data_IF_053957490663
#
_entry.id   IF_053957490663
#
_cell.length_a   1.000
_cell.length_b   1.000
_cell.length_c   1.000
_cell.angle_alpha   90.00
_cell.angle_beta   90.00
_cell.angle_gamma   90.00
#
_symmetry.space_group_name_H-M   'P 1'
#
loop_
_entity.id
_entity.type
_entity.pdbx_description
1 polymer ?
#
# COMPACT_ATOMS: atom_id res chain seq x y z
N UNK A 1 8.59 8.79 10.02
CA UNK A 1 8.50 10.55 9.44
C UNK A 1 7.62 10.35 7.99
N UNK A 2 5.99 10.97 8.59
CA UNK A 2 5.48 11.47 6.99
C UNK A 2 5.87 12.95 6.22
N UNK A 3 6.58 13.03 5.62
CA UNK A 3 6.79 14.66 5.03
C UNK A 3 5.42 14.84 4.14
N UNK A 4 4.81 16.28 4.70
CA UNK A 4 3.84 16.33 3.67
C UNK A 4 3.76 17.83 2.80
N UNK A 5 3.79 17.68 1.51
CA UNK A 5 3.82 18.33 1.12
C UNK A 5 2.68 19.44 0.61
N UNK A 6 3.29 20.58 0.81
CA UNK A 6 1.99 22.37 1.08
C UNK A 6 2.68 23.17 0.17
N UNK A 7 4.66 23.14 -0.33
CA UNK A 7 4.64 24.07 -0.72
C UNK A 7 5.38 23.78 -2.03
N UNK A 8 5.38 25.26 -2.62
CA UNK A 8 6.35 24.68 -3.99
C UNK A 8 7.88 24.65 -4.16
N UNK A 9 8.75 24.54 -2.86
CA UNK A 9 9.78 24.22 -2.79
C UNK A 9 10.03 22.77 -2.65
N UNK A 10 9.18 22.52 -2.05
CA UNK A 10 8.84 20.81 -1.42
C UNK A 10 8.58 19.87 -2.74
N UNK A 11 8.05 20.45 -3.84
CA UNK A 11 7.59 19.98 -5.28
C UNK A 11 9.19 19.80 -5.80
N UNK A 12 9.96 21.29 -5.86
CA UNK A 12 11.08 21.28 -6.06
C UNK A 12 12.39 20.44 -6.23
N UNK A 13 11.76 19.80 -4.71
CA UNK A 13 13.16 18.90 -3.83
C UNK A 13 12.35 17.47 -3.35
N UNK A 14 11.76 17.28 -4.30
CA UNK A 14 10.62 16.14 -4.27
C UNK A 14 11.25 14.66 -4.08
N UNK A 15 12.15 14.73 -4.87
CA UNK A 15 13.10 13.45 -4.82
C UNK A 15 13.88 13.24 -3.72
N UNK A 16 14.93 14.51 -2.96
CA UNK A 16 15.72 14.31 -2.00
C UNK A 16 14.51 14.20 -0.60
N UNK A 17 13.62 14.83 -0.46
CA UNK A 17 11.90 14.35 0.25
C UNK A 17 12.16 12.66 0.31
N UNK A 18 11.45 12.17 -1.06
CA UNK A 18 11.27 10.66 -0.85
C UNK A 18 12.60 10.04 -0.34
N UNK A 19 13.86 10.26 -0.82
CA UNK A 19 14.77 9.92 -0.08
C UNK A 19 14.67 9.54 1.33
N UNK A 20 14.81 10.87 2.30
CA UNK A 20 14.94 11.11 3.67
C UNK A 20 13.72 10.41 4.17
N UNK A 21 12.62 10.47 3.60
CA UNK A 21 10.82 10.17 4.60
C UNK A 21 10.82 9.25 4.61
N UNK A 22 9.97 8.85 5.65
CA UNK A 22 9.34 7.12 5.04
C UNK A 22 8.29 7.00 4.32
N UNK A 23 7.54 8.00 4.27
CA UNK A 23 6.40 8.40 3.40
C UNK A 23 6.21 9.59 2.82
N UNK A 24 5.27 9.96 2.32
CA UNK A 24 4.45 11.63 1.46
C UNK A 24 3.28 11.33 1.87
N UNK A 25 2.72 12.93 2.30
CA UNK A 25 1.40 13.39 1.87
C UNK A 25 0.99 14.28 1.18
N UNK A 26 0.40 14.08 0.39
CA UNK A 26 -0.02 15.20 -0.54
C UNK A 26 -1.46 16.69 0.04
N UNK A 27 -0.37 17.67 0.85
CA UNK A 27 -1.90 17.81 1.56
C UNK A 27 -2.46 18.67 0.38
N UNK A 28 -3.54 18.56 -0.25
CA UNK A 28 -3.92 19.22 -1.52
C UNK A 28 -4.90 20.66 -0.76
N UNK A 29 -5.10 20.61 0.07
CA UNK A 29 -5.59 22.24 0.46
C UNK A 29 -4.31 23.23 0.48
N UNK A 30 -3.86 22.68 1.52
CA UNK A 30 -2.73 23.62 1.97
C UNK A 30 -1.14 23.78 0.34
N UNK A 31 -1.48 22.78 -0.39
CA UNK A 31 -0.71 23.21 -1.79
C UNK A 31 -1.83 23.90 -2.63
N UNK A 32 -2.57 24.09 -2.34
CA UNK A 32 -3.34 24.92 -3.65
C UNK A 32 -3.91 26.42 -3.38
N UNK A 33 -3.47 26.93 -2.16
CA UNK A 33 -3.25 28.53 -1.80
C UNK A 33 -1.69 28.65 -2.29
N UNK A 34 -0.56 27.92 -2.27
CA UNK A 34 0.66 28.11 -2.65
C UNK A 34 1.15 28.08 -4.07
N UNK A 35 0.16 27.22 -4.82
CA UNK A 35 0.37 27.24 -6.19
C UNK A 35 -1.37 27.09 -7.10
N UNK A 36 -1.12 27.30 -8.24
CA UNK A 36 -2.15 27.97 -8.84
C UNK A 36 -3.13 26.15 -9.25
N UNK A 37 -4.51 26.37 -8.45
CA UNK A 37 -4.97 25.28 -8.28
C UNK A 37 -5.07 24.46 -9.66
N UNK A 38 -5.26 24.90 -10.46
CA UNK A 38 -5.18 23.96 -11.90
C UNK A 38 -4.24 23.20 -12.01
N UNK A 39 -3.27 23.10 -11.43
CA UNK A 39 -1.12 22.60 -11.42
C UNK A 39 -1.93 21.03 -10.31
N UNK A 40 -2.37 21.23 -9.18
CA UNK A 40 -2.61 20.56 -8.36
C UNK A 40 -2.76 19.13 -8.68
N UNK A 41 -3.38 18.76 -9.42
CA UNK A 41 -3.66 17.46 -10.16
C UNK A 41 -2.56 16.45 -10.67
N UNK A 42 -1.62 17.65 -11.61
CA UNK A 42 -0.52 17.14 -12.12
C UNK A 42 0.25 17.19 -11.36
N UNK A 43 0.41 17.95 -9.95
CA UNK A 43 1.49 17.41 -9.06
C UNK A 43 1.12 16.40 -8.19
N UNK A 44 -0.17 15.88 -8.14
CA UNK A 44 -0.26 14.79 -7.45
C UNK A 44 -0.14 13.91 -8.34
N UNK A 45 -0.22 13.64 -8.82
CA UNK A 45 0.16 12.31 -9.93
C UNK A 45 1.64 12.05 -9.86
N UNK A 46 2.24 12.86 -10.63
CA UNK A 46 3.59 13.05 -10.48
C UNK A 46 4.47 12.56 -9.35
N UNK A 47 3.88 12.92 -7.50
CA UNK A 47 4.55 12.60 -6.40
C UNK A 47 3.92 11.38 -6.44
N UNK A 48 2.60 10.82 -6.87
CA UNK A 48 2.24 9.56 -6.50
C UNK A 48 3.30 8.30 -7.11
N UNK A 49 3.37 8.92 -8.78
CA UNK A 49 4.17 7.64 -9.08
C UNK A 49 5.74 8.01 -8.53
N UNK A 50 6.24 9.05 -8.24
CA UNK A 50 7.38 8.64 -7.54
C UNK A 50 7.44 8.37 -6.44
N UNK A 51 6.66 8.22 -5.61
CA UNK A 51 6.75 7.24 -4.74
C UNK A 51 6.46 6.07 -4.83
N UNK A 52 5.82 5.39 -5.71
CA UNK A 52 5.20 3.97 -6.09
C UNK A 52 6.71 3.57 -6.51
N UNK A 53 7.95 4.47 -7.33
CA UNK A 53 8.81 3.77 -8.21
C UNK A 53 9.62 3.62 -6.93
N UNK A 54 9.78 5.00 -5.86
CA UNK A 54 10.13 4.84 -4.62
C UNK A 54 10.07 3.40 -3.78
N UNK A 55 8.96 2.73 -3.78
CA UNK A 55 8.24 2.29 -2.88
C UNK A 55 7.93 3.01 -1.54
N UNK A 56 7.93 4.13 -1.28
CA UNK A 56 7.31 4.19 -0.20
C UNK A 56 5.43 4.78 -0.53
N UNK A 57 5.29 4.85 0.72
CA UNK A 57 3.75 5.08 1.27
C UNK A 57 3.37 6.23 0.73
N UNK A 58 2.54 7.23 0.25
CA UNK A 58 1.66 7.98 -0.19
C UNK A 58 0.75 8.33 0.09
N UNK A 59 0.44 9.05 0.99
CA UNK A 59 -1.27 9.52 1.46
C UNK A 59 -1.45 10.86 0.27
N UNK A 60 -3.34 10.60 -0.27
CA UNK A 60 -3.60 11.87 -1.10
C UNK A 60 -4.67 12.24 0.50
N UNK A 61 -4.81 13.40 1.10
CA UNK A 61 -5.04 14.14 1.74
C UNK A 61 -6.04 15.88 1.39
N UNK A 62 -7.01 16.32 2.42
CA UNK A 62 -7.82 16.76 2.70
C UNK A 62 -8.65 16.96 1.54
N UNK A 63 -9.85 17.51 1.39
CA UNK A 63 -10.93 17.80 0.24
C UNK A 63 -11.14 16.58 -0.87
N UNK A 64 -11.10 15.69 0.52
CA UNK A 64 -11.86 14.10 -0.57
C UNK A 64 -13.16 14.04 -0.78
N UNK A 65 -13.97 14.18 0.90
CA UNK A 65 -15.49 14.09 0.86
C UNK A 65 -15.93 15.49 1.24
N UNK A 66 -15.42 16.75 1.52
CA UNK A 66 -15.73 17.87 2.46
C UNK A 66 -17.07 18.29 2.20
N UNK A 67 -18.16 18.26 1.28
CA UNK A 67 -19.50 18.13 1.00
C UNK A 67 -20.12 17.38 2.51
N UNK A 68 -19.75 16.10 3.05
CA UNK A 68 -19.69 15.19 3.87
C UNK A 68 -19.48 15.96 5.32
N UNK A 69 -19.20 16.72 5.41
CA UNK A 69 -19.22 17.72 6.92
C UNK A 69 -20.62 17.65 7.07
N UNK A 70 -20.92 18.00 6.09
CA UNK A 70 -22.94 18.85 6.63
C UNK A 70 -23.95 17.71 5.40
N UNK A 71 -23.63 17.05 4.49
CA UNK A 71 -24.32 16.13 3.90
C UNK A 71 -23.94 14.71 4.21
N UNK A 72 -25.32 14.16 3.77
CA UNK A 72 -24.87 12.69 3.96
C UNK A 72 -24.42 11.83 3.01
N UNK A 73 -24.13 12.24 1.81
CA UNK A 73 -23.70 11.41 0.74
C UNK A 73 -22.92 12.74 -0.13
N UNK A 74 -21.54 12.64 -0.50
CA UNK A 74 -20.70 12.81 -1.74
C UNK A 74 -21.15 13.35 -2.85
N UNK A 75 -20.54 14.78 -3.40
CA UNK A 75 -20.94 15.08 -4.76
C UNK A 75 -20.77 14.20 -5.47
N UNK A 76 -20.88 14.21 -6.87
CA UNK A 76 -20.22 13.29 -8.22
C UNK A 76 -18.47 13.60 -8.28
N UNK A 77 -17.73 15.14 -8.17
CA UNK A 77 -16.76 15.85 -8.53
C UNK A 77 -16.11 14.70 -6.78
N UNK A 78 -16.35 14.63 -6.34
CA UNK A 78 -15.80 14.37 -4.74
C UNK A 78 -15.69 12.43 -4.92
N UNK A 79 -16.65 11.93 -5.20
CA UNK A 79 -16.50 10.33 -5.65
C UNK A 79 -15.45 9.94 -7.00
N UNK A 80 -15.11 11.05 -7.83
CA UNK A 80 -14.87 10.88 -9.36
C UNK A 80 -13.18 10.91 -8.36
N UNK A 81 -12.85 12.26 -7.20
CA UNK A 81 -11.61 12.33 -6.96
C UNK A 81 -10.85 11.13 -6.32
N UNK A 82 -11.82 10.57 -5.29
CA UNK A 82 -11.71 9.34 -4.39
C UNK A 82 -11.35 8.13 -5.43
N UNK A 83 -12.15 7.74 -6.19
CA UNK A 83 -11.73 7.11 -7.68
C UNK A 83 -10.22 7.13 -8.65
N UNK A 84 -9.79 8.91 -8.96
CA UNK A 84 -8.86 9.01 -9.57
C UNK A 84 -7.53 8.65 -8.57
N UNK A 85 -7.51 9.24 -7.58
CA UNK A 85 -6.51 9.00 -6.71
C UNK A 85 -6.20 7.41 -6.05
N UNK A 86 -7.60 6.56 -6.06
CA UNK A 86 -6.87 4.88 -6.06
C UNK A 86 -6.57 4.64 -7.82
N UNK A 87 -7.37 4.92 -8.64
CA UNK A 87 -6.04 5.01 -9.96
C UNK A 87 -4.88 5.51 -10.11
N UNK A 88 -4.41 6.24 -9.79
CA UNK A 88 -2.96 6.64 -9.25
C UNK A 88 -2.32 5.92 -8.60
N UNK A 89 -2.58 5.19 -7.91
CA UNK A 89 -2.04 3.85 -7.15
C UNK A 89 -1.38 4.97 -5.96
N UNK A 90 -2.14 5.29 -5.08
CA UNK A 90 -2.13 6.16 -3.31
C UNK A 90 -2.36 4.95 -3.12
N UNK A 91 -1.73 5.29 -1.95
CA UNK A 91 -1.47 3.70 -0.61
C UNK A 91 -2.78 3.91 0.73
N UNK A 92 -2.86 5.18 0.22
CA UNK A 92 -3.76 5.95 1.23
C UNK A 92 -4.91 7.05 0.97
N UNK A 93 -6.24 7.26 1.54
CA UNK A 93 -6.63 8.55 1.54
C UNK A 93 -6.96 8.77 2.51
N UNK A 94 -6.89 10.43 3.42
CA UNK A 94 -7.24 10.45 4.09
C UNK A 94 -8.70 11.93 4.19
N UNK A 95 -9.72 11.72 5.34
CA UNK A 95 -10.53 12.09 5.54
C UNK A 95 -9.66 13.19 6.70
N UNK A 96 -10.42 14.57 7.08
CA UNK A 96 -10.10 15.32 7.59
C UNK A 96 -11.42 15.75 8.39
N UNK A 97 -12.08 16.72 8.17
CA UNK A 97 -12.77 17.42 8.66
C UNK A 97 -14.17 16.82 8.94
N UNK A 98 -14.31 16.26 7.65
CA UNK A 98 -15.50 14.63 6.88
C UNK A 98 -15.72 13.87 8.78
N UNK A 99 -14.46 13.39 8.92
CA UNK A 99 -14.69 13.04 10.21
C UNK A 99 -14.00 13.23 11.66
N UNK A 100 -13.68 14.56 11.84
CA UNK A 100 -13.08 15.06 12.79
C UNK A 100 -14.37 15.87 13.59
N UNK A 101 -14.88 16.74 12.46
CA UNK A 101 -16.03 17.47 12.85
C UNK A 101 -17.20 17.50 12.50
N UNK A 102 -17.53 16.72 11.41
CA UNK A 102 -18.81 16.67 10.81
C UNK A 102 -19.67 16.20 11.30
N UNK A 103 -20.49 16.14 10.45
CA UNK A 103 -22.33 15.74 11.07
C UNK A 103 -22.56 14.65 10.87
N UNK A 104 -21.79 13.74 10.06
CA UNK A 104 -22.03 12.20 9.12
C UNK A 104 -20.41 11.46 9.25
N UNK A 105 -19.74 11.31 10.04
CA UNK A 105 -18.60 10.91 10.34
C UNK A 105 -18.23 9.31 9.66
N UNK A 106 -19.43 8.27 10.22
CA UNK A 106 -19.56 7.55 9.56
C UNK A 106 -19.84 6.79 7.91
N UNK A 107 -21.20 7.90 7.79
CA UNK A 107 -21.01 7.93 6.70
C UNK A 107 -20.24 8.40 5.75
N UNK A 108 -18.99 9.02 5.88
CA UNK A 108 -18.10 9.53 5.37
C UNK A 108 -17.09 8.45 5.13
N UNK A 109 -17.08 7.75 6.19
CA UNK A 109 -15.80 6.90 6.10
C UNK A 109 -16.42 5.42 5.43
N UNK A 110 -17.91 5.11 5.20
CA UNK A 110 -18.56 4.51 4.40
C UNK A 110 -18.56 4.22 2.89
N UNK A 111 -18.92 5.95 2.82
CA UNK A 111 -18.80 6.54 1.35
C UNK A 111 -17.51 6.19 0.87
N UNK A 112 -16.11 6.63 1.50
CA UNK A 112 -14.94 6.77 1.23
C UNK A 112 -14.54 5.14 0.93
N UNK A 113 -14.76 4.12 1.35
CA UNK A 113 -14.77 2.64 1.38
C UNK A 113 -15.29 2.52 0.30
N UNK A 114 -16.74 2.95 0.29
CA UNK A 114 -17.51 2.05 -0.95
C UNK A 114 -17.13 2.53 -2.31
N UNK A 115 -16.64 3.60 -2.23
CA UNK A 115 -15.78 4.46 -3.67
C UNK A 115 -14.46 3.23 -3.94
N UNK A 116 -13.56 3.22 -2.86
CA UNK A 116 -12.59 2.42 -2.77
C UNK A 116 -12.95 1.30 -3.24
N UNK A 117 -13.51 0.66 -2.91
CA UNK A 117 -14.09 -1.16 -3.04
C UNK A 117 -14.55 -1.17 -4.43
N UNK A 118 -15.18 -0.19 -5.12
CA UNK A 118 -15.67 0.11 -6.16
C UNK A 118 -14.72 -0.25 -7.41
N UNK A 119 -13.60 1.03 -7.05
CA UNK A 119 -12.37 1.38 -8.00
C UNK A 119 -11.93 -0.30 -8.32
N UNK A 120 -11.36 -0.77 -7.03
CA UNK A 120 -10.26 -1.95 -6.65
C UNK A 120 -11.36 -3.15 -7.29
N UNK A 121 -12.76 -3.34 -7.28
CA UNK A 121 -13.50 -4.24 -7.77
C UNK A 121 -13.18 -4.50 -9.50
N UNK A 122 -13.48 -3.39 -9.97
CA UNK A 122 -14.20 -3.17 -11.66
C UNK A 122 -12.69 -2.64 -11.97
N UNK A 123 -11.79 -2.06 -11.56
CA UNK A 123 -11.01 -1.69 -12.11
C UNK A 123 -9.40 -3.02 -12.54
N UNK A 124 -8.92 -3.28 -13.76
CA UNK A 124 -7.72 -3.58 -13.76
C UNK A 124 -6.46 -2.96 -13.75
N UNK A 125 -6.74 -1.29 -13.64
CA UNK A 125 -5.45 -0.47 -14.19
C UNK A 125 -4.67 -0.16 -12.83
N UNK A 126 -5.22 -0.76 -11.47
CA UNK A 126 -4.48 -0.58 -10.90
C UNK A 126 -3.69 -1.66 -10.41
N UNK A 127 -3.60 -2.60 -10.64
CA UNK A 127 -2.99 -3.98 -10.76
C UNK A 127 -1.89 -4.49 -11.67
N UNK A 128 -0.70 -4.91 -10.74
CA UNK A 128 0.27 -5.68 -11.64
C UNK A 128 1.13 -4.61 -12.40
N UNK A 129 1.53 -3.34 -11.60
CA UNK A 129 2.35 -2.57 -12.17
C UNK A 129 3.72 -2.94 -12.77
N UNK A 130 4.12 -4.07 -13.08
CA UNK A 130 5.49 -4.32 -13.05
C UNK A 130 6.67 -3.76 -13.51
N UNK A 131 6.43 -3.10 -14.75
CA UNK A 131 6.52 -2.32 -15.68
C UNK A 131 7.75 -1.25 -15.22
N UNK A 132 7.30 -0.58 -14.38
CA UNK A 132 7.86 0.62 -13.29
C UNK A 132 9.08 0.81 -12.92
N UNK A 133 8.77 -0.86 -12.58
CA UNK A 133 10.49 -0.74 -11.74
C UNK A 133 11.82 -0.85 -12.42
N UNK A 134 12.12 0.00 -13.17
CA UNK A 134 13.69 0.26 -14.34
C UNK A 134 14.75 -0.19 -13.16
N UNK A 135 14.58 0.86 -11.74
CA UNK A 135 16.13 0.88 -11.13
C UNK A 135 15.62 -0.33 -9.78
N UNK A 136 16.23 -1.24 -10.11
CA UNK A 136 16.42 -2.27 -9.40
C UNK A 136 17.75 -2.03 -8.24
N UNK A 137 17.33 -2.13 -7.07
CA UNK A 137 18.49 -1.95 -5.61
C UNK A 137 18.74 -3.25 -5.35
N UNK A 138 17.89 -4.39 -5.16
CA UNK A 138 18.72 -5.63 -5.24
C UNK A 138 18.36 -6.62 -6.40
N UNK A 139 18.55 -6.66 -7.45
CA UNK A 139 17.68 -7.41 -8.83
C UNK A 139 17.74 -8.69 -8.21
N UNK A 140 18.25 -9.34 -7.29
CA UNK A 140 17.93 -10.70 -7.22
C UNK A 140 16.36 -10.95 -6.73
N UNK A 141 16.37 -9.98 -5.15
CA UNK A 141 15.57 -10.04 -4.46
C UNK A 141 14.13 -9.61 -4.94
N UNK A 142 14.20 -8.55 -5.74
CA UNK A 142 13.23 -7.92 -6.55
C UNK A 142 12.25 -9.18 -7.36
N UNK A 143 13.80 -9.05 -8.53
CA UNK A 143 13.25 -10.79 -9.42
C UNK A 143 12.63 -11.77 -8.85
N UNK A 144 12.54 -11.96 -7.90
CA UNK A 144 12.16 -12.86 -6.69
C UNK A 144 10.74 -12.73 -6.71
N UNK A 145 10.42 -11.80 -5.84
CA UNK A 145 9.47 -10.89 -5.32
C UNK A 145 8.61 -10.50 -6.96
N UNK A 146 8.94 -10.04 -7.93
CA UNK A 146 7.76 -9.95 -9.33
C UNK A 146 7.54 -11.08 -9.63
N UNK A 147 8.50 -12.10 -9.73
CA UNK A 147 8.13 -13.81 -9.75
C UNK A 147 7.35 -14.14 -9.03
N UNK A 148 7.10 -13.79 -8.49
CA UNK A 148 5.75 -14.45 -7.06
C UNK A 148 4.54 -13.34 -7.67
N UNK A 149 4.95 -12.60 -7.50
CA UNK A 149 3.57 -11.34 -8.19
C UNK A 149 2.83 -12.04 -9.05
N UNK A 150 3.78 -12.30 -10.46
CA UNK A 150 3.27 -12.70 -11.82
C UNK A 150 2.86 -14.24 -11.58
N UNK A 151 3.13 -15.24 -10.57
CA UNK A 151 3.25 -16.29 -10.78
C UNK A 151 1.77 -16.15 -9.63
N UNK A 152 1.40 -15.68 -8.58
CA UNK A 152 0.30 -15.35 -8.09
C UNK A 152 -0.96 -15.29 -9.04
N UNK A 153 -0.95 -13.90 -10.37
CA UNK A 153 -1.50 -13.99 -10.90
C UNK A 153 -1.93 -15.15 -12.26
N UNK A 154 -0.85 -16.02 -12.60
CA UNK A 154 -1.44 -17.30 -13.29
C UNK A 154 -1.64 -18.46 -12.54
N UNK A 155 -1.51 -18.50 -11.77
CA UNK A 155 -2.68 -19.44 -10.99
C UNK A 155 -3.59 -19.23 -10.12
N UNK A 156 -3.85 -17.81 -9.77
CA UNK A 156 -5.15 -17.32 -9.29
C UNK A 156 -4.63 -17.32 -7.78
N UNK A 157 -3.72 -17.30 -7.41
CA UNK A 157 -3.56 -17.16 -5.81
C UNK A 157 -4.33 -16.12 -5.10
N UNK A 158 -4.95 -16.84 -3.85
CA UNK A 158 -5.64 -15.92 -2.54
C UNK A 158 -4.57 -15.21 -2.10
N UNK A 159 -3.46 -15.62 -2.01
CA UNK A 159 -2.26 -14.75 -0.78
C UNK A 159 -1.15 -14.42 -1.73
N UNK A 160 -0.34 -13.94 -1.15
CA UNK A 160 0.97 -13.66 -1.01
C UNK A 160 1.54 -13.59 0.12
N UNK A 161 2.43 -14.42 1.17
CA UNK A 161 2.53 -14.26 2.40
C UNK A 161 4.13 -13.97 1.73
N UNK A 162 4.71 -12.65 2.54
CA UNK A 162 5.99 -12.78 3.06
C UNK A 162 6.59 -12.35 4.62
N UNK A 163 7.58 -13.08 4.46
CA UNK A 163 8.35 -13.20 5.87
C UNK A 163 9.34 -11.69 5.66
N UNK A 164 9.50 -10.63 6.22
CA UNK A 164 10.27 -9.67 6.25
C UNK A 164 11.01 -9.35 8.30
N UNK A 165 12.02 -9.02 8.12
CA UNK A 165 12.51 -7.64 9.38
C UNK A 165 12.81 -6.79 9.15
N UNK A 166 12.65 -6.14 7.64
CA UNK A 166 13.00 -4.91 7.64
C UNK A 166 11.63 -4.13 6.78
N UNK A 167 10.73 -5.20 6.60
CA UNK A 167 9.38 -4.12 5.44
C UNK A 167 9.98 -3.92 4.39
N UNK A 168 11.35 -4.39 3.66
CA UNK A 168 11.58 -3.80 2.11
C UNK A 168 10.69 -4.80 0.92
N UNK A 169 10.50 -6.35 1.62
CA UNK A 169 9.83 -6.88 0.69
C UNK A 169 7.98 -6.84 0.91
N UNK A 170 7.76 -6.29 1.85
CA UNK A 170 6.73 -5.40 1.95
C UNK A 170 6.32 -4.44 1.07
N UNK A 171 6.87 -3.47 0.88
CA UNK A 171 6.94 -2.56 0.38
C UNK A 171 6.97 -2.90 -1.43
N UNK A 172 7.63 -3.70 -1.48
CA UNK A 172 7.92 -4.29 -2.99
C UNK A 172 6.51 -5.41 -3.71
N UNK A 173 6.23 -5.91 -2.69
CA UNK A 173 4.74 -6.75 -3.45
C UNK A 173 4.26 -5.82 -3.35
N UNK A 174 3.13 -4.92 -2.37
CA UNK A 174 2.89 -3.94 -2.45
C UNK A 174 2.84 -3.30 -3.63
N UNK A 175 4.08 -2.48 -4.25
CA UNK A 175 4.30 -1.73 -5.34
C UNK A 175 3.61 -2.76 -6.39
N UNK A 176 4.12 -3.73 -6.34
CA UNK A 176 3.78 -4.45 -8.02
C UNK A 176 2.12 -4.73 -7.92
N UNK A 177 1.34 -4.02 -6.70
CA UNK A 177 -0.22 -4.47 -6.54
C UNK A 177 -0.71 -5.87 -7.06
N UNK A 178 -0.64 -6.95 -6.53
CA UNK A 178 -1.09 -8.27 -6.80
C UNK A 178 -2.37 -7.62 -6.42
N UNK A 179 -3.24 -8.62 -7.28
CA UNK A 179 -4.56 -8.96 -6.90
C UNK A 179 -4.82 -10.03 -5.56
N UNK A 180 -3.83 -10.97 -5.79
CA UNK A 180 -4.03 -11.62 -3.92
C UNK A 180 -3.43 -10.54 -3.02
N UNK A 181 -4.43 -10.86 -1.86
CA UNK A 181 -4.31 -10.35 -0.20
C UNK A 181 -2.40 -10.87 -0.11
N UNK A 182 -2.24 -9.53 0.64
CA UNK A 182 -0.69 -9.53 1.32
C UNK A 182 -0.39 -9.50 2.27
N UNK A 183 0.03 -10.84 3.00
CA UNK A 183 0.34 -10.83 3.95
C UNK A 183 2.07 -10.73 4.51
N UNK A 184 1.93 -10.10 5.84
CA UNK A 184 3.36 -9.38 6.02
C UNK A 184 3.24 -10.45 7.17
N UNK A 185 4.97 -10.68 7.46
CA UNK A 185 4.67 -11.90 9.02
C UNK A 185 6.00 -11.45 9.13
N UNK A 186 6.03 -10.92 10.35
CA UNK A 186 7.35 -9.91 11.07
C UNK A 186 7.71 -10.18 12.37
N UNK A 187 8.62 -10.46 13.07
CA UNK A 187 9.03 -10.11 14.45
C UNK A 187 8.95 -9.24 15.22
N UNK A 188 8.99 -8.12 14.43
CA UNK A 188 9.21 -6.36 14.44
C UNK A 188 7.63 -5.81 14.60
N UNK A 189 7.48 -5.67 16.05
CA UNK A 189 6.02 -4.80 15.65
C UNK A 189 6.54 -3.88 15.47
N UNK A 190 7.28 -2.76 15.17
CA UNK A 190 6.93 -1.35 14.72
C UNK A 190 7.50 -1.84 13.44
N UNK A 191 7.70 -2.79 12.34
CA UNK A 191 7.66 -2.84 11.14
C UNK A 191 6.06 -3.35 10.81
N UNK A 192 5.59 -4.22 11.55
CA UNK A 192 4.16 -4.56 11.60
C UNK A 192 3.26 -3.71 11.73
N UNK A 193 3.35 -2.41 12.45
CA UNK A 193 2.43 -0.92 12.37
C UNK A 193 2.62 -0.16 11.19
N UNK A 194 4.03 -0.17 10.87
CA UNK A 194 4.40 1.01 9.80
C UNK A 194 3.74 0.48 8.21
N UNK A 195 4.06 -0.72 8.01
CA UNK A 195 3.35 -1.49 6.99
C UNK A 195 1.62 -1.85 6.37
N UNK A 196 1.35 -1.12 7.96
CA UNK A 196 -0.29 -1.05 7.55
C UNK A 196 -0.96 0.13 6.87
N UNK A 197 -0.10 0.94 6.71
CA UNK A 197 -0.15 2.27 5.86
C UNK A 197 -0.22 1.69 4.44
N UNK A 198 1.05 0.47 3.78
CA UNK A 198 0.96 0.56 2.57
C UNK A 198 -0.14 -0.45 1.67
N UNK A 199 -0.60 -0.32 0.68
CA UNK A 199 -1.64 -0.04 0.05
C UNK A 199 -1.85 -2.25 0.12
N UNK A 200 -2.96 -2.70 0.15
CA UNK A 200 -3.40 -3.78 0.45
C UNK A 200 -2.63 -4.75 1.18
N UNK A 201 -1.64 -4.53 2.57
CA UNK A 201 -1.17 -4.91 3.25
C UNK A 201 -1.99 -5.21 4.44
N UNK A 202 -1.69 -6.35 5.28
CA UNK A 202 -1.99 -6.98 6.53
C UNK A 202 -1.05 -7.62 7.93
N UNK A 203 -0.50 -7.05 8.40
CA UNK A 203 0.60 -7.52 9.20
C UNK A 203 0.06 -8.60 9.97
N UNK A 204 1.05 -9.25 10.08
CA UNK A 204 0.61 -10.65 11.27
C UNK A 204 2.31 -10.62 12.15
N UNK A 205 1.84 -10.49 13.46
CA UNK A 205 2.87 -10.86 14.36
C UNK A 205 3.32 -12.21 15.04
N UNK A 206 4.38 -12.32 14.46
CA UNK A 206 5.58 -13.66 14.31
C UNK A 206 6.43 -14.02 15.07
N UNK A 207 6.41 -14.49 16.40
CA UNK A 207 8.00 -14.56 17.05
C UNK A 207 8.65 -15.39 17.65
N UNK A 208 7.92 -16.14 17.43
CA UNK A 208 8.67 -17.84 17.34
C UNK A 208 9.54 -18.30 16.16
N UNK A 209 11.01 -19.07 17.54
CA UNK A 209 11.92 -19.39 16.47
C UNK A 209 12.04 -21.05 16.51
N UNK A 210 11.56 -21.29 15.59
CA UNK A 210 11.61 -22.17 15.03
C UNK A 210 12.11 -22.82 13.65
N UNK A 211 12.56 -24.28 13.27
CA UNK A 211 12.66 -24.53 12.53
C UNK A 211 11.50 -23.94 10.90
N UNK A 212 11.79 -23.78 9.59
CA UNK A 212 11.29 -23.27 8.76
C UNK A 212 10.02 -24.23 8.60
N UNK A 213 10.25 -25.14 8.58
CA UNK A 213 8.92 -26.42 8.26
C UNK A 213 7.77 -25.64 9.18
N UNK A 214 8.22 -25.80 10.45
CA UNK A 214 7.06 -25.71 11.52
C UNK A 214 7.10 -23.72 11.95
N UNK A 215 7.68 -23.16 10.94
CA UNK A 215 7.20 -21.72 10.67
C UNK A 215 5.77 -21.93 10.04
N UNK A 216 6.28 -22.35 8.95
CA UNK A 216 5.33 -22.32 7.54
C UNK A 216 4.31 -22.88 7.95
N UNK A 217 3.88 -23.91 8.77
CA UNK A 217 2.71 -24.83 9.18
C UNK A 217 1.96 -24.09 10.20
N UNK A 218 2.82 -23.20 10.76
CA UNK A 218 2.31 -22.10 12.01
C UNK A 218 1.45 -20.94 11.58
N UNK A 219 2.50 -20.90 10.35
CA UNK A 219 1.76 -19.38 9.07
C UNK A 219 0.71 -19.63 8.66
N UNK A 220 0.29 -21.03 8.40
CA UNK A 220 -0.63 -21.85 7.54
C UNK A 220 -2.18 -21.93 8.29
N UNK A 221 -1.76 -22.03 9.36
CA UNK A 221 -2.53 -22.39 10.76
C UNK A 221 -3.02 -21.11 11.10
N UNK A 222 -2.35 -20.48 10.91
CA UNK A 222 -2.91 -18.77 11.47
C UNK A 222 -3.46 -18.12 10.53
N UNK A 223 -3.65 -18.20 9.70
CA UNK A 223 -3.84 -17.67 7.86
C UNK A 223 -5.63 -18.56 7.88
N UNK A 224 -5.84 -20.09 8.09
CA UNK A 224 -6.87 -20.61 8.28
C UNK A 224 -7.63 -20.46 9.67
N UNK A 225 -7.25 -20.32 10.58
CA UNK A 225 -8.21 -19.86 11.71
C UNK A 225 -8.81 -18.66 11.68
N UNK A 226 -7.82 -17.38 10.84
CA UNK A 226 -8.23 -16.46 11.10
C UNK A 226 -9.36 -15.86 9.71
N UNK A 227 -9.56 -16.99 9.27
CA UNK A 227 -10.39 -17.07 7.79
C UNK A 227 -9.64 -16.54 6.46
N UNK A 228 -8.52 -15.73 6.89
CA UNK A 228 -7.85 -15.42 5.60
C UNK A 228 -7.67 -16.46 4.31
N UNK A 229 -7.68 -17.64 4.42
CA UNK A 229 -7.62 -18.83 3.25
C UNK A 229 -8.27 -19.66 4.02
N UNK A 230 -8.77 -20.16 2.87
CA UNK A 230 -9.62 -21.62 3.07
C UNK A 230 -8.94 -22.62 2.37
N UNK A 231 -9.39 -23.91 3.15
CA UNK A 231 -9.08 -25.36 2.90
C UNK A 231 -8.55 -25.67 1.57
N UNK A 232 -7.33 -25.70 0.53
CA UNK A 232 -7.04 -26.04 -0.77
C UNK A 232 -6.73 -24.49 -1.38
N UNK A 233 -6.90 -23.36 -0.93
CA UNK A 233 -6.66 -21.92 -1.56
C UNK A 233 -5.19 -21.99 -2.18
N UNK A 234 -4.61 -21.69 -2.71
CA UNK A 234 -3.65 -21.51 -3.18
C UNK A 234 -3.08 -19.79 -2.60
N UNK A 235 -1.62 -20.39 -2.05
CA UNK A 235 -0.67 -18.76 -2.10
C UNK A 235 1.06 -19.00 -2.18
N UNK A 236 1.34 -18.00 -1.85
CA UNK A 236 2.92 -18.15 -1.86
C UNK A 236 3.33 -17.75 -0.95
N UNK A 237 4.48 -18.38 -0.63
CA UNK A 237 5.12 -17.87 0.46
C UNK A 237 6.56 -17.39 -0.10
N UNK A 238 7.40 -16.12 0.10
CA UNK A 238 8.25 -15.76 -0.05
C UNK A 238 9.32 -15.10 1.63
N UNK A 239 10.50 -15.78 1.40
CA UNK A 239 11.31 -15.42 2.50
C UNK A 239 12.47 -15.20 2.52
N UNK A 240 13.70 -14.92 2.95
CA UNK A 240 15.31 -14.97 3.54
C UNK A 240 15.23 -16.38 3.69
N UNK A 241 16.16 -17.31 3.24
CA UNK A 241 16.73 -18.40 3.94
C UNK A 241 18.50 -17.71 3.75
N UNK A 242 19.18 -18.69 4.95
CA UNK A 242 18.44 -19.13 6.65
C UNK A 242 17.49 -18.37 7.05
N UNK A 243 17.04 -18.56 7.85
CA UNK A 243 15.21 -17.31 8.43
C UNK A 243 16.20 -16.37 9.30
N UNK A 244 17.04 -17.18 10.07
CA UNK A 244 17.85 -16.17 11.39
C UNK A 244 18.60 -15.23 10.42
N UNK A 245 19.00 -15.33 9.06
CA UNK A 245 19.75 -14.44 8.30
C UNK A 245 19.68 -13.02 8.20
N UNK A 246 20.09 -11.91 8.45
CA UNK A 246 19.43 -10.68 7.96
C UNK A 246 19.90 -10.42 6.79
N UNK A 247 19.66 -11.45 5.75
CA UNK A 247 19.17 -11.38 3.87
C UNK A 247 18.26 -11.14 3.31
N UNK A 248 18.44 -10.83 2.12
CA UNK A 248 17.58 -10.55 1.09
C UNK A 248 16.58 -11.64 0.78
N UNK A 249 15.57 -11.43 0.28
CA UNK A 249 14.15 -12.12 -0.16
C UNK A 249 14.86 -13.43 -1.01
N UNK A 250 14.77 -14.68 -1.10
CA UNK A 250 16.08 -15.46 -1.88
C UNK A 250 15.29 -16.89 -2.25
N UNK A 251 13.88 -17.14 -1.20
CA UNK A 251 13.12 -18.34 -1.15
C UNK A 251 11.77 -18.09 -2.01
N UNK A 252 11.06 -18.94 -2.34
CA UNK A 252 9.99 -18.81 -2.88
C UNK A 252 8.84 -20.05 -2.83
N UNK A 253 7.74 -20.64 -2.08
CA UNK A 253 7.33 -21.63 -1.71
C UNK A 253 5.97 -21.67 -2.30
N UNK A 254 5.38 -22.43 -2.75
CA UNK A 254 3.48 -22.60 -3.41
C UNK A 254 2.91 -23.58 -2.19
#
# INVERSE_FOLDING_TARGET
VIAKIEKPQAIKNIDDIITESDGLMVARGDLGVEVPMETVPIIQKKIVDKCNLACKPVIIATQMLESMITSKTPTRAESNDVANAVLDGTDAVMLSAESATGKYPLLAVESMSRIINSVEKTSNMIYYKFEKFKKLRNKLSESLITTACRLSKQINAKAIVTMTKSGYSAYRVSGSRPKARIYIVTNEKKIGNEVNLVWGIRSIYYNKTENIDSTLENIEKILLENKHLDKGDKYIITSSMPTHWKGHTNMMKL
#
